data_IF_728452369169
#
_entry.id   IF_728452369169
#
_cell.length_a   1.000
_cell.length_b   1.000
_cell.length_c   1.000
_cell.angle_alpha   90.00
_cell.angle_beta   90.00
_cell.angle_gamma   90.00
#
_symmetry.space_group_name_H-M   'P 1'
#
loop_
_entity.id
_entity.type
_entity.pdbx_description
1 polymer ?
#
# COMPACT_ATOMS: atom_id res chain seq x y z
N UNK A 1 -3.56 -1.35 4.75
CA UNK A 1 -3.49 -3.37 4.78
C UNK A 1 -3.74 -3.96 3.85
N UNK A 2 -3.48 -3.72 2.44
CA UNK A 2 -4.21 -4.51 1.28
C UNK A 2 -3.03 -5.14 0.93
N UNK A 3 -1.93 -4.72 0.92
CA UNK A 3 -0.72 -5.90 0.91
C UNK A 3 -0.37 -7.21 0.88
N UNK A 4 -0.46 -6.79 2.64
CA UNK A 4 -0.70 -8.14 3.42
C UNK A 4 -1.73 -9.40 2.65
N UNK A 5 -3.05 -8.96 2.18
CA UNK A 5 -3.93 -9.92 1.94
C UNK A 5 -3.83 -10.07 0.48
N UNK A 6 -3.36 -9.30 -0.01
CA UNK A 6 -2.44 -10.17 -1.63
C UNK A 6 -1.58 -10.66 -1.23
N UNK A 7 -0.51 -10.89 -0.41
CA UNK A 7 -0.03 -11.77 -0.50
C UNK A 7 -0.31 -12.85 0.06
N UNK A 8 -1.02 -13.41 0.82
CA UNK A 8 -1.67 -14.15 1.54
C UNK A 8 -2.88 -15.01 0.55
N UNK A 9 -3.47 -14.62 -0.01
CA UNK A 9 -4.54 -14.70 -1.19
C UNK A 9 -3.26 -15.53 -2.26
N UNK A 10 -2.42 -14.66 -2.68
CA UNK A 10 -1.04 -15.30 -3.34
C UNK A 10 -0.46 -17.09 -3.40
N UNK A 11 -0.48 -17.02 -1.37
CA UNK A 11 -0.09 -18.34 -0.65
C UNK A 11 -0.88 -18.97 -0.77
N UNK A 12 -2.27 -18.81 -1.52
CA UNK A 12 -3.30 -19.71 -1.29
C UNK A 12 -3.94 -20.23 -2.67
N UNK A 13 -2.49 -19.58 -3.48
CA UNK A 13 -2.49 -20.10 -4.95
C UNK A 13 -3.58 -19.39 -6.01
N UNK A 14 -4.42 -18.20 -5.69
CA UNK A 14 -5.27 -17.64 -6.40
C UNK A 14 -4.61 -16.77 -7.38
N UNK A 15 -5.11 -16.84 -8.38
CA UNK A 15 -4.85 -15.68 -9.99
C UNK A 15 -4.29 -14.35 -9.31
N UNK A 16 -3.24 -13.91 -10.29
CA UNK A 16 -2.94 -12.58 -9.76
C UNK A 16 -4.59 -11.52 -10.29
N UNK A 17 -4.88 -11.91 -11.24
CA UNK A 17 -6.22 -11.11 -11.74
C UNK A 17 -7.21 -11.34 -10.71
N UNK A 18 -7.57 -12.40 -10.56
CA UNK A 18 -8.26 -12.62 -9.14
C UNK A 18 -8.15 -12.34 -7.86
N UNK A 19 -7.16 -11.85 -7.50
CA UNK A 19 -6.23 -11.04 -6.21
C UNK A 19 -6.73 -9.81 -6.32
N UNK A 20 -6.25 -9.15 -7.62
CA UNK A 20 -6.98 -8.14 -8.13
C UNK A 20 -8.12 -7.27 -7.98
N UNK A 21 -9.19 -8.36 -8.38
CA UNK A 21 -10.09 -8.06 -8.44
C UNK A 21 -10.91 -7.79 -7.02
N UNK A 22 -10.39 -8.85 -6.02
CA UNK A 22 -10.46 -8.69 -4.38
C UNK A 22 -10.18 -7.93 -3.48
N UNK A 23 -9.05 -7.26 -3.87
CA UNK A 23 -9.00 -6.58 -3.26
C UNK A 23 -8.98 -5.01 -3.95
N UNK A 24 -9.39 -4.57 -5.38
CA UNK A 24 -9.63 -3.59 -5.88
C UNK A 24 -8.75 -2.58 -6.51
N UNK A 25 -7.68 -3.42 -6.91
CA UNK A 25 -6.37 -3.23 -7.70
C UNK A 25 -5.70 -3.67 -9.11
N UNK A 26 -4.97 -3.31 -9.58
CA UNK A 26 -4.82 -3.81 -10.77
C UNK A 26 -4.23 -5.01 -10.82
N UNK A 27 -4.23 -5.80 -11.75
CA UNK A 27 -2.91 -7.18 -11.73
C UNK A 27 -1.61 -6.70 -11.63
N UNK A 28 -1.38 -5.63 -12.53
CA UNK A 28 0.07 -5.16 -12.26
C UNK A 28 0.52 -4.60 -11.14
N UNK A 29 -0.09 -4.06 -10.10
CA UNK A 29 -0.08 -3.87 -8.90
C UNK A 29 0.29 -4.91 -8.15
N UNK A 30 -1.06 -5.79 -8.37
CA UNK A 30 -0.66 -7.62 -7.56
C UNK A 30 1.15 -8.22 -7.93
N UNK A 31 1.51 -7.99 -9.09
CA UNK A 31 2.81 -8.65 -9.73
C UNK A 31 3.79 -7.72 -9.10
N UNK A 32 3.90 -6.59 -9.20
CA UNK A 32 5.08 -5.48 -8.44
C UNK A 32 5.11 -6.11 -7.13
N UNK A 33 3.83 -5.93 -6.32
CA UNK A 33 3.81 -6.56 -4.69
C UNK A 33 4.47 -7.51 -4.68
N UNK A 34 3.73 -8.71 -5.37
CA UNK A 34 4.66 -10.14 -5.17
C UNK A 34 6.18 -10.36 -5.03
N UNK A 35 6.65 -9.70 -6.84
CA UNK A 35 8.44 -9.99 -7.01
C UNK A 35 8.69 -8.89 -5.84
N UNK A 36 8.07 -7.80 -5.00
CA UNK A 36 8.77 -6.89 -3.62
C UNK A 36 8.36 -8.26 -2.84
N UNK A 37 7.78 -8.92 -2.70
CA UNK A 37 8.10 -9.93 -1.24
C UNK A 37 8.91 -10.98 -1.54
N UNK A 38 8.73 -11.28 -2.52
CA UNK A 38 9.72 -12.43 -3.08
C UNK A 38 11.08 -12.02 -2.75
N UNK A 39 11.78 -10.93 -2.98
CA UNK A 39 12.90 -10.25 -3.06
C UNK A 39 12.86 -9.35 -1.34
N UNK A 40 12.19 -9.32 -0.87
CA UNK A 40 12.64 -8.48 1.14
C UNK A 40 11.48 -9.00 1.39
N UNK A 41 10.57 -10.46 1.51
CA UNK A 41 9.71 -10.94 2.57
C UNK A 41 8.86 -10.27 3.29
N UNK A 42 8.12 -10.38 4.59
CA UNK A 42 7.48 -9.43 4.88
C UNK A 42 7.54 -8.21 5.77
N UNK A 43 8.80 -7.93 5.70
CA UNK A 43 9.60 -6.47 5.47
C UNK A 43 9.01 -5.64 4.50
N UNK A 44 9.15 -6.45 3.06
CA UNK A 44 8.95 -5.81 2.29
C UNK A 44 7.39 -5.18 1.61
N UNK A 45 6.57 -5.89 2.67
CA UNK A 45 5.33 -5.44 2.52
C UNK A 45 4.80 -4.16 3.47
N UNK A 46 6.06 -3.93 4.64
CA UNK A 46 5.67 -2.50 5.27
C UNK A 46 5.96 -1.66 4.20
N UNK A 47 4.31 -0.81 4.82
CA UNK A 47 4.60 0.70 4.21
C UNK A 47 5.99 1.40 4.65
N UNK A 48 7.29 1.30 4.09
CA UNK A 48 8.29 2.29 4.10
C UNK A 48 7.34 3.67 4.23
N UNK A 49 7.13 4.27 5.29
CA UNK A 49 6.55 5.26 5.47
C UNK A 49 6.92 6.54 4.07
N UNK A 50 6.67 6.61 3.62
CA UNK A 50 6.72 7.65 2.51
C UNK A 50 7.37 8.75 2.86
N UNK A 51 8.56 9.00 2.91
CA UNK A 51 9.06 10.68 3.02
C UNK A 51 9.02 11.63 2.13
N UNK A 52 7.52 12.63 2.77
CA UNK A 52 6.98 13.03 1.73
C UNK A 52 4.91 13.28 2.35
N UNK A 53 5.50 13.76 3.16
CA UNK A 53 4.00 14.10 3.75
C UNK A 53 3.90 15.17 5.05
N UNK A 54 4.33 16.49 4.58
CA UNK A 54 3.63 17.13 5.60
C UNK A 54 2.83 17.26 6.95
N UNK A 55 2.62 16.88 7.49
CA UNK A 55 1.67 17.27 8.60
C UNK A 55 1.41 18.70 9.56
N UNK A 56 1.01 19.24 8.63
CA UNK A 56 0.69 20.67 9.60
C UNK A 56 -0.44 20.92 8.46
N UNK A 57 -1.56 21.05 8.67
CA UNK A 57 -3.13 21.74 8.08
C UNK A 57 -3.44 22.36 9.38
N UNK A 58 -2.41 22.77 10.11
CA UNK A 58 -3.22 23.66 11.08
C UNK A 58 -3.70 24.94 10.11
N UNK A 59 -4.85 25.19 10.29
CA UNK A 59 -5.54 26.25 9.66
C UNK A 59 -6.20 27.09 10.64
N UNK A 60 -5.14 28.14 11.03
CA UNK A 60 -5.18 29.67 11.36
C UNK A 60 -4.17 30.24 10.60
N UNK A 61 -5.03 30.96 9.77
CA UNK A 61 -4.51 31.97 8.82
C UNK A 61 -4.25 33.07 9.16
N UNK A 62 -3.08 33.61 9.06
CA UNK A 62 -2.22 35.27 9.96
C UNK A 62 -2.84 36.17 9.78
N UNK A 63 -4.88 36.18 9.29
CA UNK A 63 -5.43 37.30 9.54
C UNK A 63 -6.11 37.33 10.71
N UNK A 64 -6.27 36.11 11.21
CA UNK A 64 -7.13 36.23 12.79
C UNK A 64 -6.74 37.41 13.60
N UNK A 65 -8.13 38.39 14.18
CA UNK A 65 -8.08 39.33 15.13
C UNK A 65 -8.24 38.56 16.17
N UNK A 66 -7.64 39.08 17.63
CA UNK A 66 -7.90 38.97 18.62
C UNK A 66 -9.19 40.39 18.83
#
# INVERSE_FOLDING_TARGET
MLRARMVLLAADGLRNAEIARRVGMTRQTVISWRARCEAGGIDALADLPRPGGLRSSTRRPWWWPR
#
